data_IF_901698027208
#
_entry.id   IF_901698027208
#
_cell.length_a   1.000
_cell.length_b   1.000
_cell.length_c   1.000
_cell.angle_alpha   90.00
_cell.angle_beta   90.00
_cell.angle_gamma   90.00
#
_symmetry.space_group_name_H-M   'P 1'
#
loop_
_entity.id
_entity.type
_entity.pdbx_description
1 polymer ?
#
# COMPACT_ATOMS: atom_id res chain seq x y z
N UNK A 1 -9.08 3.17 -5.03
CA UNK A 1 -9.31 2.89 -3.99
C UNK A 1 -9.93 2.62 -2.74
N UNK A 2 -10.32 3.90 -2.66
CA UNK A 2 -11.58 4.88 -1.86
C UNK A 2 -13.21 3.95 -2.29
N UNK A 3 -13.58 4.26 -3.72
CA UNK A 3 -14.02 3.18 -4.58
C UNK A 3 -14.63 1.75 -3.77
N UNK A 4 -13.69 1.59 -3.23
CA UNK A 4 -13.84 -0.56 -2.71
C UNK A 4 -14.03 -0.31 -1.95
N UNK A 5 -13.69 0.49 -0.48
CA UNK A 5 -14.03 0.93 0.66
C UNK A 5 -14.88 1.20 0.51
N UNK A 6 -16.23 2.01 -0.01
CA UNK A 6 -17.18 2.76 -0.41
C UNK A 6 -18.58 1.15 -0.54
N UNK A 7 -17.28 1.03 -1.56
CA UNK A 7 -18.56 -0.12 -1.87
C UNK A 7 -18.80 -1.63 -1.01
N UNK A 8 -17.51 -1.55 -0.17
CA UNK A 8 -18.20 -2.61 0.98
C UNK A 8 -18.86 -1.89 1.94
N UNK A 9 -19.05 -0.69 2.59
CA UNK A 9 -19.52 0.35 3.83
C UNK A 9 -21.01 0.01 3.43
N UNK A 10 -21.17 0.27 1.89
CA UNK A 10 -22.39 0.12 1.09
C UNK A 10 -23.34 -1.20 0.81
N UNK A 11 -22.18 -1.76 0.89
CA UNK A 11 -22.53 -3.57 0.89
C UNK A 11 -23.07 -4.16 2.46
N UNK A 12 -22.58 -3.66 2.88
CA UNK A 12 -22.85 -4.03 4.74
C UNK A 12 -23.50 -2.80 5.49
N UNK A 13 -23.90 -2.24 5.13
CA UNK A 13 -25.20 -1.04 5.61
C UNK A 13 -26.02 -0.98 4.80
N UNK A 14 -27.86 -0.63 5.52
CA UNK A 14 -28.81 -0.71 4.66
C UNK A 14 -28.85 0.38 4.43
N UNK A 15 -27.97 1.81 5.01
CA UNK A 15 -28.40 2.81 4.34
C UNK A 15 -27.01 3.66 3.73
N UNK A 16 -26.90 4.53 2.89
CA UNK A 16 -26.56 5.10 1.67
C UNK A 16 -25.86 6.36 2.90
N UNK A 17 -26.41 6.94 3.01
CA UNK A 17 -25.90 8.01 4.08
C UNK A 17 -25.30 7.47 5.30
N UNK A 18 -25.42 6.59 5.74
CA UNK A 18 -24.60 5.59 7.06
C UNK A 18 -23.05 5.01 6.06
N UNK A 19 -23.17 4.76 5.01
CA UNK A 19 -21.92 4.37 4.12
C UNK A 19 -21.14 5.33 3.79
N UNK A 20 -21.45 6.93 3.92
CA UNK A 20 -21.04 7.81 3.54
C UNK A 20 -20.23 8.14 5.05
N UNK A 21 -20.62 8.34 6.21
CA UNK A 21 -20.37 8.42 7.13
C UNK A 21 -19.11 7.50 7.86
N UNK A 22 -19.45 6.25 7.49
CA UNK A 22 -18.71 5.00 7.52
C UNK A 22 -17.18 5.64 6.96
N UNK A 23 -17.65 5.78 5.66
CA UNK A 23 -16.32 6.17 4.72
C UNK A 23 -15.54 7.28 5.43
N UNK A 24 -15.64 8.13 5.72
CA UNK A 24 -15.57 9.92 6.11
C UNK A 24 -14.63 9.48 7.54
N UNK A 25 -15.29 8.15 8.20
CA UNK A 25 -14.51 7.88 9.58
C UNK A 25 -13.39 7.18 9.13
N UNK A 26 -13.53 6.65 8.53
CA UNK A 26 -12.08 5.30 7.59
C UNK A 26 -11.09 6.26 7.53
N UNK A 27 -11.53 7.47 6.11
CA UNK A 27 -10.34 7.77 6.04
C UNK A 27 -10.05 9.40 6.86
N UNK A 28 -10.80 9.54 7.86
CA UNK A 28 -10.56 10.63 8.36
C UNK A 28 -9.74 10.37 10.11
N UNK A 29 -10.57 9.16 10.83
CA UNK A 29 -10.36 8.85 11.90
C UNK A 29 -9.11 7.58 12.14
N UNK A 30 -9.68 6.67 11.07
CA UNK A 30 -9.31 5.16 11.41
C UNK A 30 -7.68 5.13 10.62
N UNK A 31 -7.75 5.96 9.50
CA UNK A 31 -6.28 5.54 8.82
C UNK A 31 -5.34 7.01 9.00
N UNK A 32 -4.11 6.75 8.72
CA UNK A 32 -3.52 8.11 9.03
C UNK A 32 -3.46 9.23 8.29
N UNK A 33 -3.28 10.62 8.70
CA UNK A 33 -3.36 11.69 7.88
C UNK A 33 -2.50 11.79 6.52
N UNK A 34 -2.69 12.34 5.60
CA UNK A 34 -1.91 12.14 3.90
C UNK A 34 -2.23 10.23 3.21
N UNK A 35 -3.16 9.65 4.28
CA UNK A 35 -2.99 7.81 3.45
C UNK A 35 -3.30 7.97 2.17
N UNK A 36 -4.80 8.86 2.19
CA UNK A 36 -5.68 9.32 0.66
C UNK A 36 -5.29 10.20 -0.11
N UNK A 37 -4.13 11.11 0.34
CA UNK A 37 -3.55 11.78 0.02
C UNK A 37 -3.12 12.03 -2.27
N UNK A 38 -2.95 13.21 -3.24
CA UNK A 38 -2.13 12.96 -3.97
C UNK A 38 -1.13 12.26 -4.21
N UNK A 39 -0.12 12.35 -3.23
CA UNK A 39 0.63 11.63 -2.48
C UNK A 39 1.29 9.96 -1.95
N UNK A 40 0.15 10.44 -1.29
CA UNK A 40 0.17 9.20 -0.80
C UNK A 40 1.35 8.64 0.14
N UNK A 41 1.30 9.92 0.82
CA UNK A 41 2.64 9.92 2.19
C UNK A 41 2.61 8.29 2.92
N UNK A 42 1.17 8.80 3.62
CA UNK A 42 0.79 8.00 4.96
C UNK A 42 0.90 6.65 3.96
N UNK A 43 0.38 6.21 2.88
CA UNK A 43 0.21 4.77 2.71
C UNK A 43 1.91 4.09 2.32
N UNK A 44 2.95 4.92 1.36
CA UNK A 44 3.89 5.08 1.48
C UNK A 44 4.97 4.87 2.57
N UNK A 45 4.93 5.60 3.80
CA UNK A 45 5.37 5.35 5.49
C UNK A 45 4.59 4.35 6.05
N UNK A 46 3.57 3.84 5.77
CA UNK A 46 3.04 2.41 6.39
C UNK A 46 3.96 1.45 5.58
N UNK A 47 3.89 1.10 4.08
CA UNK A 47 4.63 0.26 3.35
C UNK A 47 6.50 0.29 4.09
N UNK A 48 6.95 0.85 4.03
CA UNK A 48 8.39 1.07 5.14
C UNK A 48 8.41 0.15 6.41
N UNK A 49 7.16 0.88 7.32
CA UNK A 49 7.16 0.66 8.53
C UNK A 49 6.75 -0.92 8.76
N UNK A 50 5.88 -1.54 7.73
CA UNK A 50 5.62 -2.99 7.36
C UNK A 50 6.65 -3.78 7.12
N UNK A 51 7.60 -3.56 6.28
CA UNK A 51 8.82 -3.89 6.16
C UNK A 51 9.86 -3.75 7.14
N UNK A 52 9.98 -2.93 8.17
CA UNK A 52 10.80 -3.55 9.57
C UNK A 52 10.04 -4.34 9.86
N UNK A 53 9.01 -4.67 10.80
CA UNK A 53 8.30 -5.14 11.67
C UNK A 53 7.86 -6.40 10.88
N UNK A 54 8.03 -6.72 9.64
CA UNK A 54 7.99 -7.84 9.24
C UNK A 54 9.47 -8.38 9.26
N UNK A 55 10.38 -7.58 8.98
CA UNK A 55 12.14 -7.94 9.30
C UNK A 55 12.19 -8.22 10.76
N UNK A 56 11.63 -8.19 11.56
CA UNK A 56 11.44 -8.00 13.19
C UNK A 56 11.11 -9.12 13.68
N UNK A 57 9.54 -9.37 13.32
CA UNK A 57 8.63 -10.60 13.36
C UNK A 57 9.03 -12.04 12.29
N UNK A 58 9.59 -11.64 11.53
CA UNK A 58 9.49 -13.05 10.23
C UNK A 58 10.86 -12.62 9.68
N UNK A 59 12.35 -12.74 10.42
CA UNK A 59 13.37 -12.45 9.65
C UNK A 59 14.05 -13.75 8.58
N UNK A 60 13.79 -14.42 8.93
CA UNK A 60 13.77 -15.98 7.84
C UNK A 60 13.48 -15.71 6.47
N UNK A 61 12.11 -15.23 6.69
CA UNK A 61 11.21 -14.89 5.59
C UNK A 61 11.80 -14.03 4.82
N UNK A 62 12.12 -12.75 5.65
CA UNK A 62 12.52 -10.98 5.22
C UNK A 62 13.82 -11.36 3.94
N UNK A 63 14.28 -12.31 5.01
CA UNK A 63 16.09 -12.65 4.53
C UNK A 63 16.32 -13.27 3.13
N UNK A 64 15.31 -14.04 2.71
CA UNK A 64 14.59 -15.04 1.64
C UNK A 64 13.97 -14.40 0.77
N UNK A 65 13.43 -12.90 0.68
CA UNK A 65 12.63 -11.66 0.08
C UNK A 65 13.90 -11.35 -0.26
N UNK A 66 14.53 -10.87 0.78
CA UNK A 66 15.79 -10.27 0.01
C UNK A 66 17.16 -10.91 -0.78
N UNK A 67 17.14 -11.88 -0.76
CA UNK A 67 17.69 -12.65 -1.53
C UNK A 67 16.94 -12.59 -3.45
N UNK A 68 15.80 -12.96 -3.20
CA UNK A 68 15.23 -12.66 -4.31
C UNK A 68 14.98 -11.57 -4.59
N UNK A 69 15.57 -10.47 -4.03
CA UNK A 69 14.95 -9.02 -4.59
C UNK A 69 13.55 -8.85 -4.56
N UNK A 70 12.50 -9.20 -3.92
CA UNK A 70 11.28 -9.10 -3.61
C UNK A 70 11.24 -7.86 -3.25
N UNK A 71 10.40 -7.16 -3.73
CA UNK A 71 9.23 -5.90 -3.16
C UNK A 71 7.88 -5.83 -3.02
N UNK A 72 7.89 -6.07 -1.79
CA UNK A 72 7.03 -6.99 -1.14
C UNK A 72 5.14 -5.44 -1.24
N UNK A 73 5.99 -4.21 -1.68
CA UNK A 73 5.43 -3.55 -1.61
C UNK A 73 4.49 -2.79 -2.74
N UNK A 74 5.04 -3.81 -3.98
CA UNK A 74 3.97 -4.44 -4.63
C UNK A 74 2.59 -4.76 -4.60
N UNK A 75 2.89 -5.74 -3.87
CA UNK A 75 1.32 -6.36 -3.31
C UNK A 75 0.76 -5.67 -1.72
N UNK A 76 1.59 -5.33 -0.72
CA UNK A 76 0.74 -4.99 0.07
C UNK A 76 0.36 -3.52 -0.02
N UNK A 77 1.05 -2.56 -0.71
CA UNK A 77 0.25 -1.74 -0.69
C UNK A 77 -1.08 -1.77 -1.20
N UNK A 78 -1.55 -2.20 -2.08
CA UNK A 78 -2.62 -2.49 -2.03
C UNK A 78 -4.14 -2.94 -1.23
N UNK A 79 -3.06 -4.07 -0.31
CA UNK A 79 -4.12 -4.43 0.63
C UNK A 79 -3.79 -3.19 1.96
N UNK A 80 -3.06 -2.93 1.58
CA UNK A 80 -3.31 -1.61 3.12
C UNK A 80 -3.90 -0.24 2.43
N UNK A 81 -4.17 -0.12 1.17
CA UNK A 81 -4.92 0.85 0.35
C UNK A 81 -6.05 0.64 0.83
N UNK A 82 -6.62 -0.73 0.60
CA UNK A 82 -8.09 -0.93 0.37
C UNK A 82 -8.63 -2.15 1.52
N UNK A 83 -7.49 -2.19 2.68
CA UNK A 83 -8.19 -3.14 3.68
C UNK A 83 -8.42 -4.39 3.21
N UNK A 84 -7.47 -4.99 2.52
CA UNK A 84 -8.05 -6.38 2.14
C UNK A 84 -9.08 -6.55 1.20
N UNK A 85 -9.81 -5.48 0.39
CA UNK A 85 -10.92 -6.46 -0.40
C UNK A 85 -11.16 -6.87 -1.48
N UNK A 86 -9.66 -6.82 -2.38
CA UNK A 86 -9.99 -7.41 -3.53
C UNK A 86 -8.89 -8.87 -3.10
N UNK A 87 -8.28 -8.55 -1.90
CA UNK A 87 -7.30 -9.92 -1.41
C UNK A 87 -7.91 -11.07 -0.70
N UNK A 88 -9.09 -10.58 0.06
CA UNK A 88 -9.20 -12.15 0.67
C UNK A 88 -10.70 -12.36 0.27
N UNK A 89 -10.88 -13.61 0.37
CA UNK A 89 -11.82 -13.67 0.69
C UNK A 89 -13.13 -13.64 1.20
N UNK A 90 -14.88 -13.40 0.86
CA UNK A 90 -15.84 -12.39 2.15
C UNK A 90 -15.68 -13.04 3.34
N UNK A 91 -15.66 -13.62 3.86
CA UNK A 91 -16.27 -14.76 5.11
C UNK A 91 -14.37 -14.14 5.90
N UNK A 92 -13.10 -13.59 5.57
CA UNK A 92 -12.12 -13.49 5.94
C UNK A 92 -12.19 -12.10 5.78
N UNK A 93 -12.33 -11.21 5.17
CA UNK A 93 -12.24 -9.93 4.74
C UNK A 93 -13.34 -9.55 5.70
N UNK A 94 -14.83 -10.01 6.09
CA UNK A 94 -15.27 -9.03 7.05
C UNK A 94 -14.99 -8.80 8.51
N UNK A 95 -13.98 -10.22 8.68
CA UNK A 95 -13.66 -10.28 10.22
C UNK A 95 -12.57 -9.39 10.14
N UNK A 96 -11.59 -9.25 9.06
CA UNK A 96 -10.72 -8.57 9.31
C UNK A 96 -11.32 -6.95 9.34
N UNK A 97 -12.64 -6.42 8.77
CA UNK A 97 -13.12 -5.34 8.98
C UNK A 97 -13.43 -5.15 10.23
N UNK A 98 -14.46 -5.98 10.84
CA UNK A 98 -14.98 -5.56 12.03
C UNK A 98 -13.85 -5.54 12.88
N UNK A 99 -12.67 -6.31 12.80
CA UNK A 99 -11.81 -5.52 13.80
C UNK A 99 -10.70 -4.53 13.70
N UNK A 100 -11.00 -4.15 11.89
CA UNK A 100 -10.47 -2.83 11.58
C UNK A 100 -11.11 -1.37 12.39
N UNK A 101 -12.61 -2.18 11.82
CA UNK A 101 -13.41 -0.88 12.63
C UNK A 101 -13.57 -0.32 13.99
N UNK A 102 -12.91 -1.57 14.51
CA UNK A 102 -13.07 -1.46 16.32
C UNK A 102 -11.50 -1.05 16.96
N UNK A 103 -10.84 -1.77 16.04
CA UNK A 103 -9.24 -1.02 16.71
C UNK A 103 -8.03 -0.25 15.56
N UNK A 104 -8.70 -0.16 14.33
CA UNK A 104 -7.99 1.07 13.50
C UNK A 104 -7.15 0.59 12.83
N UNK A 105 -6.26 0.66 12.70
CA UNK A 105 -5.29 0.74 11.22
C UNK A 105 -4.07 -0.18 11.74
N UNK A 106 -3.95 -0.23 13.00
CA UNK A 106 -3.04 -1.30 13.27
C UNK A 106 -3.12 -2.64 13.16
N UNK A 107 -4.86 -3.21 12.72
CA UNK A 107 -5.37 -4.08 12.36
C UNK A 107 -4.50 -5.04 10.76
N UNK A 108 -4.58 -3.80 10.02
CA UNK A 108 -3.84 -3.97 8.86
C UNK A 108 -2.43 -4.66 8.41
N UNK A 109 -1.84 -4.36 9.65
CA UNK A 109 -0.45 -4.60 9.84
C UNK A 109 -0.55 -6.27 10.44
N UNK A 110 -1.14 -6.25 11.52
CA UNK A 110 -1.52 -7.45 11.96
C UNK A 110 -1.94 -8.85 11.10
N UNK A 111 -3.15 -8.73 9.96
CA UNK A 111 -3.30 -9.30 9.06
C UNK A 111 -2.66 -9.71 8.29
N UNK A 112 -1.86 -8.12 7.79
CA UNK A 112 -0.67 -8.33 6.56
C UNK A 112 0.71 -9.42 6.89
N UNK A 113 0.89 -9.23 8.50
CA UNK A 113 1.82 -10.41 8.84
C UNK A 113 1.38 -11.52 9.09
N UNK A 114 0.34 -12.06 9.60
CA UNK A 114 -0.42 -13.09 9.54
C UNK A 114 -0.26 -13.72 8.52
N UNK A 115 -0.66 -13.36 7.63
CA UNK A 115 -0.88 -14.23 6.14
C UNK A 115 0.48 -14.33 5.70
N UNK A 116 1.09 -13.48 5.96
CA UNK A 116 2.72 -14.21 5.44
C UNK A 116 3.27 -15.33 6.33
N UNK A 117 3.12 -14.64 7.64
CA UNK A 117 3.56 -15.91 8.99
C UNK A 117 2.78 -17.11 8.02
N UNK A 118 1.33 -17.55 8.11
CA UNK A 118 0.95 -18.29 7.46
C UNK A 118 1.04 -19.82 6.64
N UNK A 119 1.96 -18.50 5.37
CA UNK A 119 2.21 -19.24 4.25
C UNK A 119 4.01 -18.68 3.78
N UNK A 120 4.77 -19.03 5.23
CA UNK A 120 6.17 -18.45 5.13
C UNK A 120 7.12 -19.62 5.13
N UNK A 121 6.40 -21.34 5.01
CA UNK A 121 7.02 -22.51 4.82
C UNK A 121 6.97 -22.61 3.35
N UNK A 122 5.41 -22.40 2.57
CA UNK A 122 5.31 -22.19 1.00
C UNK A 122 6.00 -21.50 0.27
N UNK A 123 6.32 -20.20 0.70
CA UNK A 123 7.24 -19.36 0.44
C UNK A 123 8.81 -19.16 0.61
N UNK A 124 9.03 -20.21 1.57
CA UNK A 124 10.89 -20.55 1.84
C UNK A 124 11.02 -21.30 0.56
N UNK A 125 10.10 -22.58 0.53
CA UNK A 125 10.44 -23.34 -1.19
C UNK A 125 10.78 -22.77 -2.53
N UNK A 126 10.19 -21.54 -2.66
CA UNK A 126 10.16 -20.86 -3.96
C UNK A 126 11.29 -20.23 -3.97
N UNK A 127 11.81 -20.53 -5.35
CA UNK A 127 13.77 -20.16 -5.07
C UNK A 127 13.83 -19.07 -6.29
N UNK A 128 12.29 -18.44 -7.21
CA UNK A 128 12.53 -17.77 -8.35
C UNK A 128 11.42 -16.42 -7.98
N UNK A 129 12.04 -15.51 -8.43
CA UNK A 129 10.96 -14.29 -7.90
C UNK A 129 9.57 -14.14 -8.81
N UNK A 130 9.84 -14.19 -10.05
CA UNK A 130 8.53 -14.51 -10.76
C UNK A 130 7.37 -16.16 -10.44
N UNK A 131 8.19 -16.51 -9.64
CA UNK A 131 7.04 -17.71 -9.09
C UNK A 131 6.62 -17.30 -8.07
N UNK A 132 7.25 -16.33 -6.90
CA UNK A 132 7.21 -15.90 -5.84
C UNK A 132 5.60 -14.82 -6.60
N UNK A 133 6.00 -13.86 -7.39
CA UNK A 133 5.07 -12.89 -7.83
C UNK A 133 3.43 -13.84 -7.96
N UNK A 134 3.87 -14.78 -9.09
CA UNK A 134 2.87 -15.64 -9.02
C UNK A 134 1.66 -16.55 -8.05
N UNK A 135 2.60 -17.30 -7.42
CA UNK A 135 2.38 -17.56 -6.34
C UNK A 135 1.17 -16.61 -4.98
N UNK A 136 1.71 -15.36 -5.27
CA UNK A 136 1.33 -14.18 -4.42
C UNK A 136 -0.24 -13.90 -5.00
N UNK A 137 -0.03 -13.90 -6.42
CA UNK A 137 -1.81 -13.61 -6.48
C UNK A 137 -2.85 -14.63 -5.95
N UNK A 138 -2.24 -16.24 -5.81
CA UNK A 138 -3.05 -17.02 -5.06
C UNK A 138 -3.46 -16.65 -3.42
N UNK A 139 -1.70 -16.94 -2.94
CA UNK A 139 -1.82 -16.99 -1.99
C UNK A 139 -2.66 -16.44 -0.94
N UNK A 140 -3.57 -15.81 -0.58
CA UNK A 140 -4.45 -15.03 -0.06
C UNK A 140 -5.59 -15.71 -0.37
N UNK A 141 -5.82 -16.49 -1.50
CA UNK A 141 -7.03 -17.64 -1.43
C UNK A 141 -6.46 -18.95 -0.77
N UNK A 142 -5.65 -19.31 -0.70
CA UNK A 142 -5.00 -20.32 -0.35
C UNK A 142 -5.50 -20.59 1.75
N UNK A 143 -5.63 -19.44 2.00
CA UNK A 143 -5.99 -19.31 3.67
C UNK A 143 -7.15 -20.08 3.39
N UNK A 144 -7.91 -21.34 3.84
CA UNK A 144 -9.00 -21.85 4.12
C UNK A 144 -9.05 -21.79 5.86
N UNK A 145 -8.49 -21.61 6.47
CA UNK A 145 -8.99 -21.48 7.94
C UNK A 145 -8.67 -20.08 8.59
N UNK A 146 -9.88 -19.41 8.94
CA UNK A 146 -10.08 -18.04 9.06
C UNK A 146 -9.24 -18.16 10.74
N UNK A 147 -9.88 -18.83 11.26
CA UNK A 147 -9.68 -19.47 12.67
C UNK A 147 -8.36 -18.95 13.65
N UNK A 148 -7.44 -19.90 12.07
CA UNK A 148 -6.36 -20.01 12.44
C UNK A 148 -4.97 -18.77 11.50
N UNK A 149 -5.79 -18.01 11.15
CA UNK A 149 -5.35 -16.39 10.70
C UNK A 149 -5.37 -15.75 11.78
N UNK A 150 -6.83 -15.77 12.51
CA UNK A 150 -7.19 -14.66 13.44
C UNK A 150 -6.07 -14.93 14.68
N UNK A 151 -5.94 -16.25 14.83
CA UNK A 151 -5.19 -16.99 16.03
C UNK A 151 -3.58 -16.51 16.19
N UNK A 152 -3.23 -16.73 14.92
CA UNK A 152 -1.88 -15.76 14.53
C UNK A 152 -2.09 -14.47 14.52
N UNK A 153 -2.84 -13.66 13.92
CA UNK A 153 -2.78 -12.36 13.72
C UNK A 153 -2.93 -11.52 15.25
N UNK A 154 -3.78 -12.28 16.32
CA UNK A 154 -4.24 -11.22 17.75
C UNK A 154 -3.33 -12.30 18.59
N UNK A 155 -2.36 -13.74 17.97
CA UNK A 155 -1.45 -14.75 19.65
C UNK A 155 -0.44 -13.91 19.03
N UNK A 156 0.17 -15.00 17.95
CA UNK A 156 1.60 -14.75 17.70
C UNK A 156 2.32 -13.75 17.36
N UNK A 157 1.60 -12.82 16.59
CA UNK A 157 1.92 -11.54 16.09
C UNK A 157 2.27 -10.52 17.43
N UNK A 158 1.32 -10.26 18.14
CA UNK A 158 1.37 -9.26 19.22
C UNK A 158 2.58 -9.22 20.39
N UNK A 159 2.73 -7.98 20.96
CA UNK A 159 1.97 -7.23 20.84
C UNK A 159 2.41 -6.22 19.76
N UNK A 160 1.23 -5.37 19.69
CA UNK A 160 1.30 -4.24 18.44
C UNK A 160 1.01 -2.74 19.34
N UNK A 161 1.65 -2.20 19.86
CA UNK A 161 1.59 -0.78 20.85
C UNK A 161 1.59 0.02 19.59
N UNK A 162 0.22 1.10 19.44
CA UNK A 162 -0.12 1.84 19.21
C UNK A 162 0.76 3.16 18.67
N UNK A 163 1.72 3.44 19.70
CA UNK A 163 2.76 4.19 20.32
C UNK A 163 3.97 3.88 19.58
N UNK A 164 4.21 2.97 19.13
CA UNK A 164 5.39 1.75 18.78
C UNK A 164 5.35 2.33 16.95
N UNK A 165 3.79 1.80 16.58
CA UNK A 165 3.80 2.40 14.92
C UNK A 165 3.77 4.05 14.66
N UNK A 166 3.28 4.66 15.57
CA UNK A 166 3.35 6.28 15.56
C UNK A 166 4.73 6.49 15.47
N UNK A 167 5.63 6.07 16.60
CA UNK A 167 7.07 6.68 16.43
C UNK A 167 7.68 5.96 15.28
N UNK A 168 7.62 4.77 14.42
CA UNK A 168 8.06 4.28 13.15
C UNK A 168 7.60 5.44 12.42
N UNK A 169 6.22 5.79 12.29
CA UNK A 169 5.52 6.54 11.00
C UNK A 169 6.15 7.97 11.20
N UNK A 170 6.72 8.51 12.31
CA UNK A 170 7.18 9.99 12.07
C UNK A 170 8.81 9.44 11.77
N UNK A 171 9.20 8.64 12.03
CA UNK A 171 10.79 8.22 11.01
C UNK A 171 10.98 7.86 9.52
N UNK A 172 10.02 7.52 9.51
CA UNK A 172 9.81 7.24 7.43
C UNK A 172 9.50 7.96 7.45
N UNK A 173 8.49 9.13 7.69
CA UNK A 173 7.60 10.07 7.08
C UNK A 173 8.58 11.38 6.48
N UNK A 174 9.25 11.45 7.56
CA UNK A 174 11.07 12.58 7.31
C UNK A 174 11.51 12.18 5.81
N UNK A 175 12.21 10.85 6.07
CA UNK A 175 12.33 10.20 4.82
C UNK A 175 11.68 10.15 3.49
N UNK A 176 10.55 10.13 3.48
CA UNK A 176 9.59 9.57 2.39
C UNK A 176 9.12 11.29 1.75
N UNK A 177 8.76 12.15 2.69
CA UNK A 177 8.91 13.35 2.50
C UNK A 177 10.73 14.30 1.97
N UNK A 178 11.14 13.92 2.54
CA UNK A 178 12.75 14.18 1.66
C UNK A 178 12.89 14.15 0.36
N UNK A 179 12.45 12.70 0.09
CA UNK A 179 12.64 11.97 -1.37
C UNK A 179 11.60 12.48 -2.01
N UNK A 180 10.53 12.91 -1.81
CA UNK A 180 9.45 13.42 -2.58
C UNK A 180 9.79 14.87 -3.09
N UNK A 181 10.16 16.19 -1.97
CA UNK A 181 10.69 16.81 -2.17
C UNK A 181 12.10 17.13 -3.56
N UNK A 182 12.59 16.46 -2.90
CA UNK A 182 13.69 15.94 -4.38
C UNK A 182 13.41 15.63 -5.99
N UNK A 183 12.38 14.83 -5.73
CA UNK A 183 11.83 14.19 -7.01
C UNK A 183 11.28 15.25 -7.50
N UNK A 184 10.41 16.20 -6.59
CA UNK A 184 9.68 17.06 -7.37
C UNK A 184 10.70 18.66 -7.89
N UNK A 185 11.69 18.81 -6.94
CA UNK A 185 13.09 19.64 -7.74
C UNK A 185 13.47 19.43 -9.17
N UNK A 186 13.38 17.83 -9.13
CA UNK A 186 14.04 17.20 -10.20
C UNK A 186 13.29 17.44 -11.45
N UNK A 187 11.88 16.83 -11.12
CA UNK A 187 10.83 17.09 -11.92
C UNK A 187 10.34 18.94 -12.75
N UNK A 188 10.52 19.80 -11.65
CA UNK A 188 11.04 21.34 -12.35
C UNK A 188 12.25 21.60 -12.78
N UNK A 189 13.06 20.85 -12.62
CA UNK A 189 14.68 21.60 -13.22
C UNK A 189 14.30 20.96 -15.08
N UNK A 190 14.17 20.03 -15.02
CA UNK A 190 13.58 19.12 -16.20
C UNK A 190 13.02 19.76 -17.07
N UNK A 191 11.64 19.81 -16.47
CA UNK A 191 10.54 20.78 -17.21
C UNK A 191 10.82 22.53 -17.72
N UNK A 192 11.65 22.75 -16.95
CA UNK A 192 12.05 24.09 -17.28
C UNK A 192 13.73 23.96 -18.31
N UNK A 193 14.42 23.32 -18.20
CA UNK A 193 15.17 22.46 -19.38
C UNK A 193 14.58 22.64 -20.54
N UNK A 194 13.31 21.68 -20.39
CA UNK A 194 13.15 21.58 -22.40
C UNK A 194 12.17 22.48 -22.34
N UNK A 195 11.61 23.57 -21.37
CA UNK A 195 10.99 24.61 -22.12
C UNK A 195 12.13 25.72 -22.77
N UNK A 196 13.24 25.93 -21.77
CA UNK A 196 14.25 26.90 -23.05
C UNK A 196 14.99 26.07 -24.11
N UNK A 197 15.13 24.56 -24.01
CA UNK A 197 15.13 24.07 -25.48
C UNK A 197 14.29 24.06 -26.53
N UNK A 198 13.07 24.27 -25.92
CA UNK A 198 12.16 24.06 -26.96
C UNK A 198 11.95 26.24 -27.15
N UNK A 199 12.09 26.89 -26.81
CA UNK A 199 11.97 28.77 -27.00
C UNK A 199 13.63 28.81 -27.75
N UNK A 200 14.33 28.06 -27.77
CA UNK A 200 15.60 27.86 -28.45
C UNK A 200 15.44 27.14 -29.90
N UNK A 201 14.43 27.08 -29.71
CA UNK A 201 14.19 25.98 -31.80
C UNK A 201 13.18 27.11 -32.56
N UNK A 202 13.96 28.74 -32.82
CA UNK A 202 12.15 29.45 -33.63
C UNK A 202 12.28 28.81 -34.88
N UNK A 203 10.44 28.59 -34.70
CA UNK A 203 9.83 28.10 -36.07
C UNK A 203 10.77 28.97 -37.37
N UNK A 204 10.92 28.32 -37.81
CA UNK A 204 10.99 29.34 -39.44
C UNK A 204 10.10 29.67 -39.89
N UNK A 205 10.18 30.63 -40.68
CA UNK A 205 9.18 31.21 -40.92
C UNK A 205 7.90 30.71 -42.14
N UNK A 206 7.07 30.42 -41.82
CA UNK A 206 6.03 30.66 -43.26
C UNK A 206 6.23 32.16 -43.66
N UNK A 207 7.04 32.48 -44.90
CA UNK A 207 6.71 33.40 -46.04
C UNK A 207 6.54 32.12 -47.54
N UNK A 208 4.65 32.81 -46.91
CA UNK A 208 4.32 32.93 -48.43
C UNK A 208 5.28 33.16 -49.42
N UNK A 209 6.12 33.16 -50.57
CA UNK A 209 6.01 33.92 -51.57
C UNK A 209 5.41 33.28 -53.16
N UNK A 210 4.68 33.22 -53.67
CA UNK A 210 4.29 33.32 -55.09
C UNK A 210 5.71 33.72 -56.19
N UNK A 211 6.01 32.65 -56.95
CA UNK A 211 6.46 33.69 -58.36
C UNK A 211 7.00 32.34 -59.31
N UNK A 212 6.19 32.64 -60.29
CA UNK A 212 6.13 31.88 -61.58
C UNK A 212 7.39 31.18 -62.16
N UNK A 213 7.14 29.41 -62.93
CA UNK A 213 7.46 29.38 -64.07
C UNK A 213 7.15 27.59 -64.05
#
# INVERSE_FOLDING_TARGET
>A
GLNRLAAIALLILEEEEEAFWCLVHITNNLMPHDYYSNTLIGSQVDQRVFKDILSEKLPRLTAHLDQLQIDLSLVTFNWFLVVFVDSLVSDLLLRVWDAFLYEGAKVIFRYALAIFKYNEEAILKIQDNLEFYQYLRFFTKTISYGRKLMSIAFGDMNPFPMKLLQNRRGVHRLKVEAELRELEQLKAQYVKEQAEQAASQPDGPTSEEEEEI
#
